data_IF_693827147351
#
_entry.id   IF_693827147351
#
_cell.length_a   1.000
_cell.length_b   1.000
_cell.length_c   1.000
_cell.angle_alpha   90.00
_cell.angle_beta   90.00
_cell.angle_gamma   90.00
#
_symmetry.space_group_name_H-M   'P 1'
#
loop_
_entity.id
_entity.type
_entity.pdbx_description
1 polymer ?
#
# COMPACT_ATOMS: atom_id res chain seq x y z
N UNK A 1 -31.72 -8.54 20.56
CA UNK A 1 -31.20 -7.13 19.38
C UNK A 1 -30.72 -5.88 19.96
N UNK A 2 -31.17 -5.27 20.73
CA UNK A 2 -30.97 -3.73 21.09
C UNK A 2 -29.34 -4.04 21.78
N UNK A 3 -28.93 -5.12 22.38
CA UNK A 3 -27.64 -4.88 23.17
C UNK A 3 -26.57 -4.88 21.88
N UNK A 4 -26.58 -5.58 20.76
CA UNK A 4 -26.04 -5.72 19.54
C UNK A 4 -25.96 -4.37 18.78
N UNK A 5 -27.00 -3.81 18.93
CA UNK A 5 -26.70 -2.54 18.72
C UNK A 5 -26.50 -1.43 19.11
N UNK A 6 -26.32 -1.48 20.08
CA UNK A 6 -25.83 -0.89 21.58
C UNK A 6 -24.37 -1.06 21.60
N UNK A 7 -23.49 -2.23 20.90
CA UNK A 7 -22.40 -2.35 21.26
C UNK A 7 -21.74 -1.91 19.86
N UNK A 8 -22.38 -2.26 18.85
CA UNK A 8 -21.88 -1.44 17.64
C UNK A 8 -21.84 -0.57 17.66
N UNK A 9 -22.61 0.62 17.94
CA UNK A 9 -22.71 2.14 17.84
C UNK A 9 -21.60 2.57 18.59
N UNK A 10 -21.28 2.50 20.12
CA UNK A 10 -20.56 2.44 20.94
C UNK A 10 -18.58 2.02 20.70
N UNK A 11 -18.70 1.18 19.43
CA UNK A 11 -17.53 0.64 19.32
C UNK A 11 -17.21 1.47 17.73
N UNK A 12 -18.45 1.81 16.87
CA UNK A 12 -17.81 2.70 15.74
C UNK A 12 -17.80 4.00 16.57
N UNK A 13 -18.61 4.57 17.24
CA UNK A 13 -18.91 6.04 17.08
C UNK A 13 -18.44 6.51 18.41
N UNK A 14 -17.43 5.85 19.15
CA UNK A 14 -16.65 6.14 20.70
C UNK A 14 -16.24 7.72 19.87
N UNK A 15 -16.14 8.93 20.86
CA UNK A 15 -15.77 9.89 20.65
C UNK A 15 -14.05 9.66 21.19
N UNK A 16 -13.39 10.24 19.91
CA UNK A 16 -12.05 10.33 20.29
C UNK A 16 -11.20 12.03 19.91
N UNK A 17 -10.11 11.70 20.73
CA UNK A 17 -8.98 12.84 19.91
C UNK A 17 -9.10 13.18 18.66
N UNK A 18 -9.10 14.34 17.68
CA UNK A 18 -8.35 14.57 16.75
C UNK A 18 -7.13 14.45 16.08
N UNK A 19 -5.95 14.29 17.20
CA UNK A 19 -4.90 14.36 17.09
C UNK A 19 -4.49 13.24 16.37
N UNK A 20 -5.43 11.40 16.56
CA UNK A 20 -5.23 10.28 16.20
C UNK A 20 -5.11 10.48 14.55
N UNK A 21 -6.34 11.07 14.08
CA UNK A 21 -5.88 10.77 12.68
C UNK A 21 -5.58 11.82 12.37
N UNK A 22 -4.50 12.83 12.54
CA UNK A 22 -3.82 13.72 12.04
C UNK A 22 -2.69 12.94 12.20
N UNK A 23 -2.44 12.51 13.93
CA UNK A 23 -1.19 11.04 13.70
C UNK A 23 -0.64 10.17 12.38
N UNK A 24 -2.05 9.95 12.40
CA UNK A 24 -1.86 8.67 11.40
C UNK A 24 -1.97 9.77 9.52
N UNK A 25 -2.82 10.44 9.53
CA UNK A 25 -2.44 11.46 8.02
C UNK A 25 -1.09 11.81 7.76
N UNK A 26 -0.39 11.96 8.83
CA UNK A 26 1.29 12.30 8.61
C UNK A 26 2.28 11.26 8.68
N UNK A 27 1.80 10.07 9.04
CA UNK A 27 2.59 8.39 9.60
C UNK A 27 2.22 7.87 7.79
N UNK A 28 1.33 8.02 7.60
CA UNK A 28 0.74 7.28 5.93
C UNK A 28 1.80 8.39 4.87
N UNK A 29 1.19 9.48 5.08
CA UNK A 29 1.72 10.76 4.02
C UNK A 29 2.93 10.71 3.87
N UNK A 30 3.72 10.46 4.62
CA UNK A 30 5.76 10.42 5.34
C UNK A 30 6.03 9.20 4.24
N UNK A 31 5.63 8.07 4.74
CA UNK A 31 5.77 6.63 4.19
C UNK A 31 5.15 6.88 2.89
N UNK A 32 4.08 7.58 2.34
CA UNK A 32 4.16 7.27 0.92
C UNK A 32 4.48 8.09 0.01
N UNK A 33 5.18 9.27 0.66
CA UNK A 33 6.23 10.15 0.36
C UNK A 33 7.49 9.45 0.00
N UNK A 34 8.49 8.79 1.22
CA UNK A 34 9.18 8.33 1.07
C UNK A 34 9.14 7.42 0.07
N UNK A 35 8.21 6.35 -0.11
CA UNK A 35 8.24 5.68 -1.36
C UNK A 35 7.87 5.97 -2.52
N UNK A 36 7.51 7.22 -3.08
CA UNK A 36 7.67 8.06 -4.02
C UNK A 36 9.00 8.28 -4.28
N UNK A 37 9.66 8.83 -3.66
CA UNK A 37 10.66 9.56 -3.77
C UNK A 37 11.93 8.62 -4.11
N UNK A 38 11.75 7.29 -3.41
CA UNK A 38 12.65 6.15 -3.77
C UNK A 38 12.27 5.37 -4.74
N UNK A 39 11.36 5.49 -5.33
CA UNK A 39 10.94 4.44 -6.45
C UNK A 39 10.66 5.50 -8.08
N UNK A 40 11.20 6.75 -7.79
CA UNK A 40 11.14 7.72 -8.85
C UNK A 40 11.57 7.06 -9.77
N UNK A 41 13.05 7.22 -9.84
CA UNK A 41 13.90 6.64 -10.95
C UNK A 41 13.13 5.39 -11.34
N UNK A 42 12.91 4.31 -10.89
CA UNK A 42 11.91 3.20 -11.17
C UNK A 42 10.43 3.36 -12.22
N UNK A 43 10.21 4.45 -11.75
CA UNK A 43 8.54 4.31 -12.09
C UNK A 43 8.84 5.25 -13.51
N UNK A 44 9.92 6.33 -13.54
CA UNK A 44 10.52 6.71 -14.87
C UNK A 44 11.03 5.85 -15.85
N UNK A 45 11.87 4.81 -15.27
CA UNK A 45 12.40 4.18 -16.51
C UNK A 45 11.05 2.77 -16.84
N UNK A 46 10.60 2.43 -16.29
CA UNK A 46 9.31 1.98 -16.82
C UNK A 46 8.52 2.65 -17.64
N UNK A 47 7.95 3.76 -17.98
CA UNK A 47 7.49 4.10 -18.70
C UNK A 47 8.43 5.03 -19.42
N UNK A 48 8.96 5.05 -20.21
CA UNK A 48 10.09 5.09 -20.55
C UNK A 48 10.21 3.98 -21.61
N UNK A 49 10.02 2.78 -20.74
CA UNK A 49 10.71 1.55 -22.09
C UNK A 49 9.71 0.55 -21.32
N UNK A 50 8.90 0.67 -21.05
CA UNK A 50 7.63 -0.46 -20.63
C UNK A 50 6.38 -0.51 -21.48
N UNK A 51 6.20 0.30 -22.61
CA UNK A 51 5.24 0.39 -23.55
C UNK A 51 4.47 -1.08 -23.97
N UNK A 52 5.16 -1.91 -24.56
CA UNK A 52 5.33 -3.27 -24.92
C UNK A 52 4.63 -4.57 -23.90
N UNK A 53 4.73 -3.92 -22.82
CA UNK A 53 4.88 -5.34 -21.39
C UNK A 53 3.59 -4.51 -20.65
N UNK A 54 2.72 -3.26 -21.16
CA UNK A 54 1.42 -2.47 -20.02
C UNK A 54 0.73 -3.60 -20.23
N UNK A 55 -0.31 -4.00 -18.93
CA UNK A 55 -1.11 -4.65 -18.31
C UNK A 55 -1.74 -4.15 -17.21
N UNK A 56 -3.30 -3.20 -18.04
CA UNK A 56 -3.91 -2.54 -17.24
C UNK A 56 -4.31 -2.99 -15.77
N UNK A 57 -3.92 -2.25 -14.83
CA UNK A 57 -4.56 -3.10 -13.34
C UNK A 57 -5.39 -2.00 -12.98
N UNK A 58 -6.46 -2.41 -12.07
CA UNK A 58 -7.09 -1.23 -10.97
C UNK A 58 -8.16 -0.47 -12.12
N UNK A 59 -7.80 0.88 -11.37
CA UNK A 59 -8.28 2.02 -12.21
C UNK A 59 -7.55 2.04 -13.77
N UNK A 60 -6.54 2.17 -13.62
CA UNK A 60 -5.80 2.18 -14.80
C UNK A 60 -6.61 1.20 -16.20
N UNK A 61 -7.38 0.32 -16.10
CA UNK A 61 -7.77 -0.24 -16.70
C UNK A 61 -8.70 0.76 -17.60
N UNK A 62 -9.10 2.05 -17.50
CA UNK A 62 -9.79 2.80 -18.39
C UNK A 62 -8.85 2.99 -19.28
N UNK A 63 -7.64 2.58 -19.16
CA UNK A 63 -6.51 3.05 -20.47
C UNK A 63 -6.57 2.02 -21.22
N UNK A 64 -6.70 1.97 -22.61
CA UNK A 64 -6.38 1.14 -23.70
C UNK A 64 -4.96 0.81 -23.73
N UNK A 65 -3.79 2.29 -23.08
CA UNK A 65 -2.43 2.26 -23.76
C UNK A 65 -2.12 3.00 -22.49
N UNK A 66 -0.47 2.89 -22.01
CA UNK A 66 -0.19 3.54 -21.13
C UNK A 66 -0.16 5.17 -21.81
N UNK A 67 -0.07 5.63 -20.64
CA UNK A 67 -0.39 7.67 -21.27
C UNK A 67 1.38 7.73 -21.25
N UNK A 68 1.76 8.91 -21.89
CA UNK A 68 2.43 9.43 -22.43
C UNK A 68 3.90 9.70 -21.11
N UNK A 69 4.89 8.98 -21.16
CA UNK A 69 5.50 9.39 -19.80
C UNK A 69 5.76 10.67 -19.48
N UNK A 70 5.83 11.71 -20.40
CA UNK A 70 5.90 13.23 -19.68
C UNK A 70 4.48 13.51 -19.27
N UNK A 71 3.44 12.73 -19.68
CA UNK A 71 1.91 13.19 -18.93
C UNK A 71 2.52 12.50 -17.22
N UNK A 72 2.81 11.40 -17.51
CA UNK A 72 2.76 10.12 -16.07
C UNK A 72 4.16 10.84 -15.23
N UNK A 73 4.98 11.45 -15.86
CA UNK A 73 6.14 12.25 -14.69
C UNK A 73 5.51 12.98 -14.17
N UNK A 74 4.91 14.04 -15.08
CA UNK A 74 3.71 15.09 -14.36
C UNK A 74 2.96 14.94 -13.35
N UNK A 75 1.80 13.90 -13.84
CA UNK A 75 1.07 13.88 -12.66
C UNK A 75 1.97 13.08 -10.78
N UNK A 76 2.96 12.61 -11.49
CA UNK A 76 3.92 11.58 -10.62
C UNK A 76 4.26 13.24 -9.19
N UNK A 77 4.98 14.48 -10.57
CA UNK A 77 5.16 15.33 -9.42
C UNK A 77 4.16 16.33 -8.86
N UNK A 78 2.95 16.56 -9.83
CA UNK A 78 1.34 16.63 -8.56
C UNK A 78 1.44 15.80 -7.67
N UNK A 79 1.55 14.55 -7.76
CA UNK A 79 1.23 13.64 -6.55
C UNK A 79 2.30 14.01 -5.64
N UNK A 80 3.17 13.96 -5.45
CA UNK A 80 4.17 14.50 -4.81
C UNK A 80 4.25 15.60 -3.90
N UNK A 81 3.36 16.67 -5.07
CA UNK A 81 3.46 18.10 -4.32
C UNK A 81 2.02 17.71 -3.14
N UNK A 82 0.96 16.93 -4.30
CA UNK A 82 -0.05 16.97 -2.83
C UNK A 82 -0.28 16.31 -1.99
N UNK A 83 1.40 15.48 -1.84
CA UNK A 83 1.34 14.47 -0.76
C UNK A 83 2.02 15.47 0.74
N UNK A 84 2.81 16.76 0.45
CA UNK A 84 3.38 17.53 0.78
C UNK A 84 2.34 18.15 1.60
N UNK A 85 1.21 18.51 0.96
CA UNK A 85 0.06 19.48 1.41
C UNK A 85 -0.68 18.58 2.21
N UNK A 86 -0.57 17.14 1.95
CA UNK A 86 -1.48 15.95 2.65
C UNK A 86 -0.74 15.94 4.11
N UNK A 87 0.11 16.16 4.39
CA UNK A 87 1.21 15.88 5.40
C UNK A 87 1.15 16.78 6.09
N UNK A 88 1.32 18.23 5.40
CA UNK A 88 0.66 19.78 5.99
C UNK A 88 -0.27 19.83 6.57
N UNK A 89 -1.35 19.30 5.57
CA UNK A 89 -3.31 19.42 6.08
C UNK A 89 -2.95 20.79 5.59
N UNK A 90 -2.79 21.56 4.28
CA UNK A 90 -3.16 22.58 4.18
C UNK A 90 -4.35 22.57 2.75
N UNK A 91 -5.33 23.31 3.37
CA UNK A 91 -6.43 23.24 2.43
C UNK A 91 -6.94 21.47 2.85
N UNK A 92 -7.34 20.96 3.65
CA UNK A 92 -7.26 19.68 3.41
C UNK A 92 -8.31 19.28 3.01
N UNK A 93 -9.82 19.39 2.89
CA UNK A 93 -10.92 18.72 2.28
C UNK A 93 -10.68 19.02 0.99
N UNK A 94 -9.54 19.18 -0.04
CA UNK A 94 -9.39 18.98 -1.44
C UNK A 94 -8.12 18.51 -1.52
N UNK A 95 -7.48 18.81 -0.60
CA UNK A 95 -5.84 18.09 -0.72
C UNK A 95 -5.67 16.57 -0.72
N UNK A 96 -6.60 16.50 0.64
CA UNK A 96 -6.92 15.28 1.04
C UNK A 96 -7.78 14.03 -0.01
N UNK A 97 -8.59 14.34 -0.24
CA UNK A 97 -9.23 14.07 -1.22
C UNK A 97 -8.42 13.99 -2.82
N UNK A 98 -7.92 14.39 -3.16
CA UNK A 98 -6.91 15.08 -4.50
C UNK A 98 -6.09 13.68 -4.43
N UNK A 99 -5.18 13.76 -3.25
CA UNK A 99 -4.20 13.27 -3.18
C UNK A 99 -4.27 11.87 -3.12
N UNK A 100 -5.41 11.40 -2.34
CA UNK A 100 -5.82 9.83 -2.07
C UNK A 100 -6.50 9.15 -3.43
N UNK A 101 -6.64 9.97 -4.35
CA UNK A 101 -7.35 9.39 -5.78
C UNK A 101 -5.77 9.28 -6.37
N UNK A 102 -5.33 10.34 -6.57
CA UNK A 102 -3.92 10.39 -7.75
C UNK A 102 -2.95 9.44 -6.85
N UNK A 103 -2.97 9.00 -5.86
CA UNK A 103 -1.84 7.98 -5.07
C UNK A 103 -2.96 6.37 -5.40
N UNK A 104 -4.10 6.37 -5.10
CA UNK A 104 -4.39 5.55 -5.89
C UNK A 104 -4.20 4.94 -7.38
N UNK A 105 -4.09 6.16 -8.14
CA UNK A 105 -4.21 6.10 -9.23
C UNK A 105 -2.26 5.41 -9.82
N UNK A 106 -1.51 6.40 -9.31
CA UNK A 106 -0.09 6.06 -9.76
C UNK A 106 -0.31 4.49 -8.95
N UNK A 107 -0.31 4.35 -8.19
CA UNK A 107 -0.36 2.70 -7.35
C UNK A 107 -1.10 1.61 -8.15
N UNK A 108 -2.36 1.98 -8.94
CA UNK A 108 -3.04 1.26 -10.09
C UNK A 108 -1.89 1.10 -11.22
N UNK A 109 -1.70 2.28 -11.70
CA UNK A 109 -0.53 2.26 -13.32
C UNK A 109 0.84 1.76 -12.76
N UNK A 110 1.16 2.01 -11.91
CA UNK A 110 2.58 1.28 -11.33
C UNK A 110 2.42 -0.12 -11.74
N UNK A 111 1.42 -0.45 -11.11
CA UNK A 111 1.15 -2.11 -10.68
C UNK A 111 0.90 -3.14 -12.24
N UNK A 112 0.81 -2.18 -13.07
CA UNK A 112 0.37 -2.42 -14.84
C UNK A 112 1.80 -2.97 -15.77
N UNK A 113 2.34 -2.91 -15.08
CA UNK A 113 4.39 -3.50 -15.48
C UNK A 113 4.73 -4.46 -14.61
N UNK A 114 4.20 -4.89 -13.91
CA UNK A 114 5.22 -5.73 -12.52
C UNK A 114 3.84 -6.70 -11.79
N UNK A 115 4.52 -7.38 -11.30
CA UNK A 115 4.23 -8.49 -10.19
C UNK A 115 2.77 -7.18 -9.39
N UNK A 116 1.96 -8.21 -9.53
CA UNK A 116 0.51 -7.48 -9.08
C UNK A 116 0.94 -7.58 -7.05
N UNK A 117 1.95 -6.48 -6.84
CA UNK A 117 2.07 -6.26 -5.29
C UNK A 117 1.09 -5.91 -4.37
N UNK A 118 0.47 -7.02 -3.50
CA UNK A 118 -0.28 -6.34 -2.68
C UNK A 118 -0.05 -5.49 -1.33
N UNK A 119 1.13 -5.65 -1.51
CA UNK A 119 2.23 -4.83 0.47
C UNK A 119 1.28 -3.79 0.71
N UNK A 120 1.18 -2.83 -0.52
CA UNK A 120 0.57 -1.43 -0.31
C UNK A 120 -0.96 -1.55 -0.35
N UNK A 121 -2.00 -2.21 -0.53
CA UNK A 121 -2.77 -1.91 -0.84
C UNK A 121 -3.60 -1.48 0.52
N UNK A 122 -3.30 -2.10 1.66
CA UNK A 122 -3.98 -1.26 2.60
C UNK A 122 -3.28 0.22 3.12
N UNK A 123 -2.15 0.73 2.70
CA UNK A 123 -1.62 2.00 2.81
C UNK A 123 -2.65 2.78 1.65
N UNK A 124 -2.86 2.40 0.67
CA UNK A 124 -3.57 2.72 -0.82
C UNK A 124 -5.11 3.33 0.24
N UNK A 125 -5.91 2.37 0.67
CA UNK A 125 -6.95 2.56 1.29
C UNK A 125 -7.21 3.18 2.50
N UNK A 126 -5.83 3.34 3.54
CA UNK A 126 -5.87 3.98 4.48
C UNK A 126 -6.13 5.67 4.08
N UNK A 127 -4.78 5.46 3.42
CA UNK A 127 -4.69 6.96 2.75
C UNK A 127 -6.69 7.68 2.27
N UNK A 128 -6.44 6.92 1.34
CA UNK A 128 -7.97 6.94 0.54
C UNK A 128 -9.66 7.61 1.82
N UNK A 129 -9.67 6.47 2.43
CA UNK A 129 -10.44 6.74 4.30
C UNK A 129 -10.16 8.09 4.99
N UNK A 130 -8.23 8.32 5.03
CA UNK A 130 -8.20 9.79 5.73
C UNK A 130 -8.53 10.64 4.74
N UNK A 131 -8.25 10.52 3.66
CA UNK A 131 -8.37 11.75 2.66
C UNK A 131 -9.93 12.31 2.17
N UNK A 132 -10.82 11.21 3.01
CA UNK A 132 -12.81 11.40 2.41
C UNK A 132 -12.53 11.65 4.49
N UNK A 133 -11.82 12.82 5.21
CA UNK A 133 -12.39 12.75 6.67
C UNK A 133 -11.78 14.07 7.10
N UNK A 134 -12.10 14.56 8.48
CA UNK A 134 -11.53 15.53 8.81
C UNK A 134 -10.48 15.43 9.72
N UNK A 135 -9.77 14.75 9.15
CA UNK A 135 -7.93 14.83 9.20
C UNK A 135 -7.15 15.81 9.86
N UNK A 136 -7.81 16.85 9.39
CA UNK A 136 -7.07 18.12 9.57
C UNK A 136 -7.14 19.07 10.99
N UNK A 137 -8.18 18.64 12.02
CA UNK A 137 -8.57 19.58 12.78
C UNK A 137 -7.40 19.96 14.04
N UNK A 138 -6.76 18.99 13.81
CA UNK A 138 -5.75 18.71 15.11
C UNK A 138 -4.07 19.57 14.89
N UNK A 139 -3.30 18.77 14.18
CA UNK A 139 -2.06 18.93 13.32
C UNK A 139 -2.29 19.34 11.98
N UNK A 140 -2.38 20.86 11.68
CA UNK A 140 -2.23 20.93 10.16
C UNK A 140 -1.94 22.50 10.48
N UNK A 141 -1.29 22.67 8.95
CA UNK A 141 -1.03 24.35 8.61
C UNK A 141 -2.77 25.17 8.84
N UNK A 142 -3.76 24.51 7.76
CA UNK A 142 -4.87 24.81 8.15
C UNK A 142 -5.04 25.21 9.82
N UNK A 143 -4.99 24.17 10.70
CA UNK A 143 -5.33 24.83 12.06
C UNK A 143 -4.38 25.72 12.51
N UNK A 144 -3.52 25.43 12.56
CA UNK A 144 -2.65 26.78 13.05
C UNK A 144 -2.56 28.27 11.99
N UNK A 145 -3.65 28.12 11.06
CA UNK A 145 -3.90 29.38 10.28
C UNK A 145 -5.32 29.80 11.10
N UNK A 146 -6.02 29.10 11.12
CA UNK A 146 -7.44 29.23 12.32
C UNK A 146 -7.09 29.95 13.33
N UNK A 147 -6.18 29.14 13.67
CA UNK A 147 -5.54 29.43 15.67
C UNK A 147 -5.13 31.01 15.55
N UNK A 148 -4.58 31.11 14.64
CA UNK A 148 -4.32 32.86 14.92
C UNK A 148 -5.08 33.76 14.46
N UNK A 149 -6.12 33.80 13.80
CA UNK A 149 -7.61 34.19 13.89
C UNK A 149 -8.39 33.93 15.02
N UNK A 150 -8.28 33.00 15.80
CA UNK A 150 -9.06 32.46 17.10
C UNK A 150 -8.94 31.64 17.53
N UNK A 151 -7.82 32.02 18.91
CA UNK A 151 -7.09 31.57 19.83
C UNK A 151 -7.78 29.96 20.59
N UNK A 152 -8.70 30.71 20.99
CA UNK A 152 -9.77 30.29 21.78
C UNK A 152 -10.52 29.10 21.50
N UNK A 153 -10.27 28.40 19.99
CA UNK A 153 -11.41 27.29 19.13
C UNK A 153 -10.67 25.99 19.55
N UNK A 154 -10.92 25.41 20.73
CA UNK A 154 -10.56 24.74 21.48
C UNK A 154 -11.54 22.97 20.89
N UNK A 155 -11.16 21.89 19.99
CA UNK A 155 -11.64 21.10 19.31
C UNK A 155 -11.50 20.06 20.39
N UNK A 156 -12.63 19.14 21.15
CA UNK A 156 -12.71 18.12 22.16
C UNK A 156 -12.89 16.93 21.16
N UNK A 157 -13.38 16.07 21.95
CA UNK A 157 -12.86 14.68 21.44
C UNK A 157 -14.60 14.65 21.22
N UNK A 158 -14.84 14.13 19.62
CA UNK A 158 -15.92 13.69 19.35
C UNK A 158 -16.26 12.53 18.32
N UNK A 159 -17.23 11.90 17.86
CA UNK A 159 -16.97 10.80 17.38
C UNK A 159 -16.92 11.26 15.65
N UNK A 160 -17.15 11.86 15.55
CA UNK A 160 -16.52 11.83 13.73
C UNK A 160 -15.30 11.65 13.28
N UNK A 161 -14.22 11.88 14.84
CA UNK A 161 -12.71 11.44 14.77
C UNK A 161 -12.86 9.65 15.03
N UNK A 162 -13.68 9.08 15.66
CA UNK A 162 -13.71 7.70 16.13
C UNK A 162 -13.92 6.99 14.85
N UNK A 163 -15.32 6.95 14.03
CA UNK A 163 -14.93 6.07 13.15
C UNK A 163 -14.12 5.70 12.31
N UNK A 164 -13.35 6.52 11.69
CA UNK A 164 -12.83 6.69 10.34
C UNK A 164 -11.32 5.66 10.73
N UNK A 165 -10.75 6.14 12.11
CA UNK A 165 -9.94 4.97 13.16
C UNK A 165 -10.44 3.58 13.02
N UNK A 166 -11.80 3.56 13.26
CA UNK A 166 -12.41 2.05 13.41
C UNK A 166 -11.97 1.28 12.72
N UNK A 167 -12.38 2.17 11.02
CA UNK A 167 -12.70 1.70 9.73
C UNK A 167 -11.21 1.57 9.35
N UNK A 168 -10.18 1.72 9.86
CA UNK A 168 -8.63 1.61 9.29
C UNK A 168 -8.43 0.51 10.04
N UNK A 169 -8.82 0.19 11.50
CA UNK A 169 -8.84 -0.89 11.57
C UNK A 169 -9.45 -2.43 11.82
N UNK A 170 -10.49 -2.08 10.99
CA UNK A 170 -11.42 -3.02 10.23
C UNK A 170 -10.59 -3.10 8.95
N UNK A 171 -10.66 -2.23 8.26
CA UNK A 171 -9.45 -2.87 7.05
C UNK A 171 -8.48 -3.44 7.43
N UNK A 172 -7.60 -2.89 8.51
CA UNK A 172 -6.48 -4.01 8.23
C UNK A 172 -6.84 -5.32 8.80
N UNK A 173 -8.24 -5.49 9.75
CA UNK A 173 -8.23 -7.51 10.38
C UNK A 173 -8.48 -7.53 9.08
N UNK A 174 -9.83 -7.21 8.45
CA UNK A 174 -10.14 -7.82 7.24
C UNK A 174 -9.31 -8.21 6.04
N UNK A 175 -8.15 -7.19 5.68
CA UNK A 175 -7.08 -7.52 5.17
C UNK A 175 -5.96 -9.01 5.35
N UNK A 176 -5.65 -9.18 6.81
CA UNK A 176 -5.34 -9.87 7.21
C UNK A 176 -5.84 -11.27 7.85
N UNK A 177 -7.47 -10.92 7.68
CA UNK A 177 -8.14 -12.59 8.19
C UNK A 177 -8.59 -12.85 6.57
N UNK A 178 -8.55 -12.42 5.41
CA UNK A 178 -8.89 -13.06 4.00
C UNK A 178 -7.23 -13.28 3.33
N UNK A 179 -6.41 -12.75 3.83
CA UNK A 179 -5.09 -13.15 3.26
C UNK A 179 -4.53 -14.57 4.35
N UNK A 180 -5.12 -14.78 5.64
CA UNK A 180 -5.09 -15.48 6.35
C UNK A 180 -5.86 -17.00 5.81
N UNK A 181 -7.00 -16.64 5.32
CA UNK A 181 -8.02 -17.65 4.70
C UNK A 181 -7.67 -17.98 3.34
N UNK A 182 -7.32 -17.49 2.97
CA UNK A 182 -6.43 -17.67 1.33
C UNK A 182 -5.22 -18.38 1.42
N UNK A 183 -4.79 -18.27 2.69
CA UNK A 183 -3.16 -19.61 2.92
C UNK A 183 -3.76 -20.96 3.37
N UNK A 184 -5.31 -21.05 3.85
CA UNK A 184 -5.86 -22.02 4.57
C UNK A 184 -6.72 -22.82 2.94
N UNK A 185 -7.60 -22.15 2.77
CA UNK A 185 -8.85 -22.63 1.56
C UNK A 185 -8.23 -22.44 0.16
N UNK A 186 -6.82 -21.58 0.03
CA UNK A 186 -6.38 -21.14 -1.40
C UNK A 186 -6.19 -22.67 -2.00
N UNK A 187 -5.37 -22.45 -3.70
CA UNK A 187 -4.90 -23.79 -4.16
C UNK A 187 -4.29 -24.36 -4.10
N UNK A 188 -2.95 -23.42 -3.18
CA UNK A 188 -1.32 -23.35 -2.67
C UNK A 188 -1.43 -23.51 -1.16
N UNK A 189 -3.03 -24.27 -0.85
CA UNK A 189 -2.91 -24.00 0.92
C UNK A 189 -2.47 -24.16 1.56
N UNK A 190 -1.84 -25.91 1.70
CA UNK A 190 -1.24 -26.54 2.90
C UNK A 190 0.07 -26.95 1.73
N UNK A 191 0.21 -26.87 0.38
CA UNK A 191 1.44 -27.20 0.05
C UNK A 191 2.69 -26.52 -0.12
N UNK A 192 2.72 -24.85 0.79
CA UNK A 192 3.79 -24.32 1.18
C UNK A 192 4.66 -25.18 2.39
N UNK A 193 3.82 -26.05 3.30
CA UNK A 193 4.49 -26.34 4.43
C UNK A 193 5.41 -28.03 4.45
N UNK A 194 5.16 -28.53 2.73
CA UNK A 194 6.16 -29.05 1.74
C UNK A 194 7.55 -28.18 1.65
N UNK A 195 7.92 -27.17 1.75
CA UNK A 195 8.66 -26.44 1.42
C UNK A 195 8.80 -26.28 -0.26
N UNK A 196 8.42 -26.77 -0.63
CA UNK A 196 8.53 -26.76 -2.39
C UNK A 196 8.18 -25.40 -2.98
N UNK A 197 6.81 -24.55 -2.51
CA UNK A 197 7.39 -22.98 -2.88
C UNK A 197 8.53 -22.23 -2.42
N UNK A 198 8.78 -22.58 -1.09
CA UNK A 198 10.22 -21.68 -1.15
C UNK A 198 11.38 -22.61 -1.56
N UNK A 199 11.35 -23.35 -1.74
CA UNK A 199 12.64 -24.14 -3.00
C UNK A 199 12.39 -23.51 -4.46
N UNK A 200 11.03 -23.50 -4.93
CA UNK A 200 11.04 -23.18 -5.93
C UNK A 200 11.18 -21.40 -6.38
N UNK A 201 10.54 -20.43 -5.09
CA UNK A 201 11.34 -18.98 -4.89
C UNK A 201 12.55 -18.62 -4.87
N UNK A 202 13.48 -19.80 -4.07
CA UNK A 202 14.80 -19.36 -3.66
C UNK A 202 15.40 -19.68 -5.13
N UNK A 203 15.16 -20.52 -5.91
CA UNK A 203 15.69 -20.88 -7.46
C UNK A 203 15.42 -20.03 -8.28
N UNK A 204 14.21 -19.41 -8.20
CA UNK A 204 14.04 -18.30 -8.85
C UNK A 204 14.78 -17.00 -9.22
N UNK A 205 14.60 -16.90 -7.66
CA UNK A 205 15.26 -15.54 -7.78
C UNK A 205 17.07 -15.92 -7.78
N UNK A 206 17.67 -16.77 -7.78
CA UNK A 206 19.11 -17.10 -7.76
C UNK A 206 19.29 -16.58 -9.32
N UNK A 207 18.48 -17.41 -10.17
CA UNK A 207 18.54 -17.64 -11.76
C UNK A 207 18.40 -15.75 -12.24
N UNK A 208 17.40 -15.40 -11.46
CA UNK A 208 17.03 -13.89 -11.83
C UNK A 208 18.20 -13.08 -11.40
N UNK A 209 19.45 -13.47 -10.31
CA UNK A 209 20.26 -13.05 -9.90
C UNK A 209 21.47 -13.15 -10.83
N UNK A 210 21.60 -14.35 -11.45
CA UNK A 210 22.26 -15.41 -12.02
C UNK A 210 22.35 -14.24 -13.68
N UNK A 211 21.09 -13.38 -14.04
CA UNK A 211 20.80 -13.28 -15.74
C UNK A 211 20.87 -11.91 -15.59
N UNK A 212 20.81 -10.66 -14.11
CA UNK A 212 21.14 -9.87 -14.16
C UNK A 212 22.37 -9.18 -13.63
N UNK A 213 23.22 -9.90 -13.31
CA UNK A 213 24.75 -10.06 -13.88
C UNK A 213 24.85 -9.38 -11.82
N UNK A 214 24.22 -9.45 -10.96
CA UNK A 214 24.56 -10.06 -9.67
C UNK A 214 24.61 -11.52 -9.23
N UNK A 215 26.06 -11.40 -8.45
CA UNK A 215 26.80 -12.00 -7.79
C UNK A 215 25.93 -12.63 -7.15
N UNK A 216 25.24 -14.21 -7.21
CA UNK A 216 24.80 -14.84 -6.15
C UNK A 216 25.74 -15.00 -4.84
N UNK A 217 24.95 -14.96 -3.37
CA UNK A 217 25.56 -14.89 -2.15
C UNK A 217 26.22 -16.12 -2.45
N UNK A 218 27.95 -16.11 -1.29
CA UNK A 218 28.14 -17.04 -1.59
C UNK A 218 27.52 -18.74 -0.83
N UNK A 219 26.87 -17.95 0.27
CA UNK A 219 25.89 -18.96 0.84
C UNK A 219 24.86 -19.62 0.41
N UNK A 220 24.64 -19.03 -0.94
CA UNK A 220 23.86 -19.66 -1.98
C UNK A 220 24.24 -20.41 -2.58
N UNK A 221 25.88 -20.67 -3.02
CA UNK A 221 26.25 -21.42 -4.04
C UNK A 221 26.80 -22.69 -3.08
N UNK A 222 26.81 -22.00 -1.34
CA UNK A 222 27.21 -23.59 -0.34
C UNK A 222 25.95 -24.44 -0.32
N UNK A 223 24.51 -23.75 -0.29
CA UNK A 223 23.26 -24.32 -0.12
C UNK A 223 22.88 -25.01 -1.72
N UNK A 224 23.44 -24.16 -2.56
CA UNK A 224 23.23 -25.36 -3.92
C UNK A 224 23.90 -26.44 -4.16
N UNK A 225 25.60 -26.16 -3.65
CA UNK A 225 26.44 -27.84 -3.88
C UNK A 225 26.07 -28.64 -2.80
N UNK A 226 25.40 -28.10 -1.45
CA UNK A 226 24.77 -28.91 -0.35
C UNK A 226 23.13 -29.42 -0.96
N UNK A 227 22.99 -29.43 -2.19
CA UNK A 227 21.38 -29.72 -3.39
C UNK A 227 21.60 -31.72 -2.93
N UNK A 228 22.59 -32.29 -2.83
CA UNK A 228 22.36 -33.49 -2.61
C UNK A 228 21.82 -34.08 -1.39
N UNK A 229 22.04 -33.71 -0.48
CA UNK A 229 21.74 -33.78 0.76
C UNK A 229 20.09 -33.39 1.26
N UNK A 230 19.80 -32.68 0.36
CA UNK A 230 17.89 -32.66 0.92
C UNK A 230 17.41 -33.05 0.34
N UNK A 231 17.64 -33.65 -1.83
CA UNK A 231 16.63 -34.14 -2.43
C UNK A 231 16.99 -35.62 -2.81
N UNK A 232 17.86 -36.12 -1.74
CA UNK A 232 17.73 -37.56 -1.76
C UNK A 232 15.83 -38.71 -1.42
N UNK A 233 15.16 -37.97 -1.38
CA UNK A 233 13.33 -38.32 -0.36
C UNK A 233 12.77 -37.90 -1.68
N UNK A 234 12.53 -38.36 -2.76
CA UNK A 234 11.23 -38.70 -3.42
C UNK A 234 10.46 -37.30 -4.03
N UNK A 235 9.97 -36.74 -5.03
CA UNK A 235 9.50 -38.01 -6.03
C UNK A 235 9.46 -36.58 -7.58
N UNK A 236 10.26 -37.20 -8.59
CA UNK A 236 9.72 -36.59 -10.12
C UNK A 236 9.88 -38.02 -10.44
N UNK A 237 8.20 -38.48 -10.42
CA UNK A 237 7.84 -39.44 -11.81
C UNK A 237 7.46 -38.18 -12.57
N UNK A 238 7.88 -38.11 -13.55
CA UNK A 238 7.50 -37.50 -14.80
C UNK A 238 7.39 -39.03 -15.92
N UNK A 239 6.20 -39.09 -15.73
CA UNK A 239 5.99 -40.39 -17.46
C UNK A 239 5.53 -38.87 -18.03
N UNK A 240 5.77 -39.74 -19.68
CA UNK A 240 6.20 -39.37 -20.96
C UNK A 240 4.52 -38.25 -21.06
#
# INVERSE_FOLDING_TARGET
>A
MERIIKQLNLFWFSPIAPERLAILRIATGLFSLWYLATRFDMMKHIVDNGASSYEPVGIATFLQQPIAPELFMSLLWVTMALNVAYILGWQFRWTGALFALMFLFIMCYRNSWSMIYHNYNGLVLHIFIIGAVAAADAISLDRWLKNRKNPTLRIGQHWQYGWPVKLICTATVVTYLLSGLAKIFGDLAWDWISGDAMRSQVAVDALRKEMLGSAATPLFEWLLSAYHAFFDHGYFYYDT
#
